data_IF_144423091708
#
_entry.id   IF_144423091708
#
_cell.length_a   1.000
_cell.length_b   1.000
_cell.length_c   1.000
_cell.angle_alpha   90.00
_cell.angle_beta   90.00
_cell.angle_gamma   90.00
#
_symmetry.space_group_name_H-M   'P 1'
#
loop_
_entity.id
_entity.type
_entity.pdbx_description
1 polymer ?
#
# COMPACT_ATOMS: atom_id res chain seq x y z
N UNK A 1 23.06 31.09 2.78
CA UNK A 1 22.62 30.12 3.15
C UNK A 1 21.63 29.37 2.55
N UNK A 2 20.36 30.17 2.46
CA UNK A 2 19.17 29.64 0.79
C UNK A 2 19.40 29.00 -0.35
N UNK A 3 20.61 29.42 -0.54
CA UNK A 3 20.82 29.23 -2.30
C UNK A 3 21.76 27.45 -2.11
N UNK A 4 22.20 27.30 -1.13
CA UNK A 4 22.88 25.80 -1.06
C UNK A 4 22.09 24.73 -0.54
N UNK A 5 20.65 25.20 0.54
CA UNK A 5 19.67 24.08 0.67
C UNK A 5 19.23 24.14 -0.82
N UNK A 6 18.59 24.97 -1.19
CA UNK A 6 18.01 24.80 -2.80
C UNK A 6 18.85 24.28 -3.62
N UNK A 7 20.00 24.11 -3.93
CA UNK A 7 21.04 23.45 -4.54
C UNK A 7 20.90 22.07 -4.03
N UNK A 8 20.92 21.83 -2.69
CA UNK A 8 21.15 20.21 -2.19
C UNK A 8 19.74 19.25 -2.11
N UNK A 9 18.54 20.39 -2.19
CA UNK A 9 17.19 19.98 -2.44
C UNK A 9 16.72 19.37 -3.98
N UNK A 10 17.42 20.34 -4.94
CA UNK A 10 17.35 20.24 -6.28
C UNK A 10 18.23 18.90 -6.85
N UNK A 11 19.52 18.39 -6.18
CA UNK A 11 20.28 17.28 -6.09
C UNK A 11 20.01 16.19 -5.84
N UNK A 12 19.19 16.44 -4.30
CA UNK A 12 18.20 14.89 -3.59
C UNK A 12 16.97 14.46 -4.68
N UNK A 13 16.42 15.53 -5.14
CA UNK A 13 15.27 14.81 -5.89
C UNK A 13 15.54 14.87 -7.35
N UNK A 14 16.43 15.05 -8.03
CA UNK A 14 17.64 14.43 -9.13
C UNK A 14 17.71 12.88 -8.60
N UNK A 15 18.49 12.86 -7.66
CA UNK A 15 19.05 11.33 -7.39
C UNK A 15 17.77 10.27 -6.37
N UNK A 16 16.87 11.12 -6.32
CA UNK A 16 15.56 9.86 -5.17
C UNK A 16 15.06 9.97 -7.02
N UNK A 17 14.88 10.48 -8.12
CA UNK A 17 14.32 9.77 -9.58
C UNK A 17 15.19 9.13 -10.12
N UNK A 18 15.90 8.50 -9.74
CA UNK A 18 17.36 7.78 -10.46
C UNK A 18 16.58 6.11 -10.70
N UNK A 19 16.62 5.63 -12.15
CA UNK A 19 16.06 4.45 -11.58
C UNK A 19 16.74 3.31 -11.00
N UNK A 20 17.57 3.53 -10.83
CA UNK A 20 17.54 2.37 -9.44
C UNK A 20 17.15 2.68 -7.92
N UNK A 21 17.03 4.01 -7.74
CA UNK A 21 16.19 4.29 -6.22
C UNK A 21 14.47 3.94 -6.34
N UNK A 22 13.91 4.41 -7.73
CA UNK A 22 12.27 4.18 -8.00
C UNK A 22 12.45 2.26 -8.20
N UNK A 23 13.80 1.78 -8.64
CA UNK A 23 13.03 0.70 -8.70
C UNK A 23 12.87 -0.34 -7.30
N UNK A 24 14.14 0.33 -6.64
CA UNK A 24 14.36 -0.38 -5.03
C UNK A 24 12.94 -0.30 -3.99
N UNK A 25 12.26 1.14 -4.32
CA UNK A 25 11.22 1.77 -3.94
C UNK A 25 9.73 1.06 -4.54
N UNK A 26 9.80 0.68 -5.64
CA UNK A 26 9.00 -0.26 -6.27
C UNK A 26 8.94 -1.52 -5.66
N UNK A 27 10.16 -2.20 -5.36
CA UNK A 27 10.66 -3.43 -5.21
C UNK A 27 10.09 -3.80 -3.58
N UNK A 28 10.32 -2.49 -2.45
CA UNK A 28 9.81 -2.63 -1.15
C UNK A 28 8.16 -2.48 -1.61
N UNK A 29 7.41 -1.70 -1.88
CA UNK A 29 5.92 -2.23 -1.65
C UNK A 29 5.65 -3.57 -2.71
N UNK A 30 6.23 -3.98 -3.83
CA UNK A 30 5.78 -4.68 -4.43
C UNK A 30 5.76 -5.76 -3.79
N UNK A 31 7.17 -6.45 -3.00
CA UNK A 31 7.43 -7.58 -2.04
C UNK A 31 6.89 -7.36 -0.61
N UNK A 32 5.75 -6.72 -0.20
CA UNK A 32 5.58 -6.91 1.31
C UNK A 32 4.55 -7.72 1.03
N UNK A 33 4.84 -8.25 2.34
CA UNK A 33 4.55 -9.39 2.62
C UNK A 33 3.12 -9.16 3.30
N UNK A 34 1.91 -10.24 2.91
CA UNK A 34 0.72 -10.18 4.26
C UNK A 34 0.89 -10.75 5.08
N UNK A 35 0.46 -10.23 6.65
CA UNK A 35 0.50 -10.81 7.76
C UNK A 35 -0.86 -11.14 8.60
N UNK A 36 -1.39 -12.27 8.47
CA UNK A 36 -2.23 -12.51 8.84
C UNK A 36 -2.91 -12.10 10.47
N UNK A 37 -1.46 -12.72 11.04
CA UNK A 37 -1.61 -12.20 12.40
C UNK A 37 -1.70 -10.38 12.60
N UNK A 38 -1.30 -9.75 11.78
CA UNK A 38 -1.43 -8.59 11.83
C UNK A 38 -1.19 -7.51 11.16
N UNK A 39 -2.62 -7.61 10.22
CA UNK A 39 -3.28 -7.09 8.98
C UNK A 39 -3.28 -5.53 9.73
N UNK A 40 -3.16 -5.03 10.61
CA UNK A 40 -3.24 -3.61 10.56
C UNK A 40 -1.95 -2.97 10.86
N UNK A 41 -0.80 -4.03 10.75
CA UNK A 41 0.38 -3.62 10.47
C UNK A 41 0.36 -3.43 8.84
N UNK A 42 -0.15 -4.79 8.23
CA UNK A 42 0.40 -4.98 6.87
C UNK A 42 -0.32 -3.64 5.84
N UNK A 43 -1.54 -3.10 6.68
CA UNK A 43 -2.47 -1.72 6.14
C UNK A 43 -1.51 -0.14 6.04
N UNK A 44 -0.78 -0.62 7.43
CA UNK A 44 -0.13 1.07 8.04
C UNK A 44 1.28 0.54 7.16
N UNK A 45 1.99 -0.40 6.91
CA UNK A 45 3.28 -0.40 5.98
C UNK A 45 2.68 -0.33 3.99
N UNK A 46 1.53 -0.55 4.02
CA UNK A 46 1.36 -0.59 2.48
C UNK A 46 1.40 0.97 2.36
N UNK A 47 0.48 1.86 3.25
CA UNK A 47 0.19 3.25 3.09
C UNK A 47 1.79 3.83 2.82
N UNK A 48 2.32 3.65 4.08
CA UNK A 48 4.13 4.19 4.16
C UNK A 48 4.75 3.81 2.36
N UNK A 49 4.57 3.00 2.42
CA UNK A 49 4.96 2.40 0.74
C UNK A 49 4.68 3.17 -0.26
N UNK A 50 2.91 3.49 -0.40
CA UNK A 50 2.59 3.69 -1.50
C UNK A 50 3.13 5.14 -1.14
N UNK A 51 3.23 6.16 -0.47
CA UNK A 51 3.88 7.41 -0.17
C UNK A 51 5.18 7.50 -0.24
N UNK A 52 6.12 6.40 -0.27
CA UNK A 52 7.32 6.39 -0.82
C UNK A 52 7.22 6.39 -2.49
N UNK A 53 6.08 5.66 -2.84
CA UNK A 53 6.56 6.06 -4.39
C UNK A 53 5.69 7.10 -4.64
N UNK A 54 5.41 8.10 -4.07
CA UNK A 54 4.74 9.14 -4.64
C UNK A 54 6.19 10.05 -4.44
N UNK A 55 7.11 10.02 -3.50
CA UNK A 55 8.15 10.76 -3.38
C UNK A 55 9.50 10.43 -4.41
N UNK A 56 9.44 9.06 -4.92
CA UNK A 56 10.54 8.98 -5.93
C UNK A 56 9.57 8.79 -7.45
N UNK A 57 8.52 9.78 -7.32
CA UNK A 57 8.21 9.75 -8.83
C UNK A 57 7.02 8.62 -9.46
N UNK A 58 6.75 7.80 -8.40
CA UNK A 58 6.57 6.74 -8.95
C UNK A 58 4.74 6.69 -9.04
N UNK A 59 4.29 7.26 -10.10
CA UNK A 59 2.50 7.85 -9.79
C UNK A 59 1.89 6.45 -11.02
N UNK A 60 1.50 5.70 -10.42
CA UNK A 60 0.30 4.43 -11.20
C UNK A 60 -1.29 4.95 -10.72
N UNK A 61 -2.12 4.40 -11.65
CA UNK A 61 -2.90 4.51 -11.63
C UNK A 61 -4.11 3.57 -10.02
N UNK A 62 -5.01 4.41 -9.76
CA UNK A 62 -5.19 3.70 -8.29
C UNK A 62 -5.30 2.82 -8.24
N UNK A 63 -6.21 2.20 -9.19
CA UNK A 63 -6.39 0.60 -9.82
C UNK A 63 -5.43 -0.56 -9.63
N UNK A 64 -4.26 0.01 -10.19
CA UNK A 64 -2.58 -0.53 -10.42
C UNK A 64 -2.73 -0.98 -8.76
N UNK A 65 -2.46 0.07 -8.48
CA UNK A 65 -2.10 -0.42 -6.77
C UNK A 65 -3.20 -1.05 -5.96
N UNK A 66 -4.24 -1.13 -6.20
CA UNK A 66 -5.27 -1.91 -5.69
C UNK A 66 -4.56 -3.27 -5.94
N UNK A 67 -4.56 -3.57 -7.37
CA UNK A 67 -4.48 -5.26 -7.60
C UNK A 67 -3.48 -5.34 -7.22
N UNK A 68 -2.57 -4.64 -6.97
CA UNK A 68 -0.68 -4.98 -7.03
C UNK A 68 -1.49 -5.09 -4.97
N UNK A 69 -2.22 -4.90 -4.25
CA UNK A 69 -1.92 -5.06 -2.71
C UNK A 69 -2.71 -6.69 -2.72
N UNK A 70 -4.26 -6.43 -3.56
CA UNK A 70 -4.96 -7.53 -3.69
C UNK A 70 -3.96 -9.16 -4.00
N UNK A 71 -3.55 -9.06 -4.97
CA UNK A 71 -2.66 -10.29 -5.04
C UNK A 71 -1.46 -10.68 -3.88
N UNK A 72 -1.46 -9.78 -2.84
CA UNK A 72 -0.46 -9.98 -1.57
C UNK A 72 -1.25 -11.04 -1.05
N UNK A 73 -3.10 -10.79 -1.06
CA UNK A 73 -3.78 -11.15 0.11
C UNK A 73 -3.66 -12.96 0.08
N UNK A 74 -3.79 -13.55 1.10
CA UNK A 74 -3.84 -15.30 0.85
C UNK A 74 -4.91 -15.67 -0.21
N UNK A 75 -5.00 -16.63 -0.10
CA UNK A 75 -6.07 -17.56 -1.53
C UNK A 75 -7.09 -18.20 -0.23
N UNK A 76 -7.38 -17.83 1.04
CA UNK A 76 -8.55 -18.49 1.67
C UNK A 76 -9.42 -18.03 1.70
N UNK A 77 -10.81 -18.59 1.68
CA UNK A 77 -12.32 -18.48 1.76
C UNK A 77 -12.68 -16.75 2.02
N UNK A 78 -12.30 -16.32 3.22
CA UNK A 78 -12.14 -14.62 3.87
C UNK A 78 -11.60 -14.13 2.93
N UNK A 79 -10.42 -14.34 2.60
CA UNK A 79 -10.01 -12.84 1.78
C UNK A 79 -10.05 -12.98 0.47
N UNK A 80 -10.45 -13.98 -0.30
CA UNK A 80 -11.43 -14.25 -1.55
C UNK A 80 -12.41 -13.67 -1.47
N UNK A 81 -13.47 -13.70 -0.36
CA UNK A 81 -14.56 -13.03 -0.23
C UNK A 81 -14.22 -11.59 -0.17
N UNK A 82 -13.17 -10.94 0.53
CA UNK A 82 -12.73 -9.56 0.67
C UNK A 82 -12.93 -9.34 -0.82
N UNK A 83 -11.73 -10.09 -1.59
CA UNK A 83 -11.10 -9.20 -2.62
C UNK A 83 -12.40 -9.45 -3.30
N UNK A 84 -13.75 -10.17 -3.60
CA UNK A 84 -14.49 -10.10 -4.37
C UNK A 84 -15.46 -8.69 -4.04
N UNK A 85 -15.54 -8.48 -3.02
CA UNK A 85 -16.57 -7.45 -2.19
C UNK A 85 -16.29 -6.34 -2.95
N UNK A 86 -14.20 -5.60 -2.96
CA UNK A 86 -13.78 -4.69 -3.98
C UNK A 86 -13.87 -4.99 -5.36
N UNK A 87 -13.52 -5.69 -6.01
CA UNK A 87 -13.74 -5.70 -7.49
C UNK A 87 -14.88 -5.59 -8.02
N UNK A 88 -15.89 -6.55 -7.30
CA UNK A 88 -17.29 -6.57 -7.91
C UNK A 88 -18.37 -5.46 -6.69
N UNK A 89 -17.84 -4.26 -5.95
CA UNK A 89 -18.76 -3.52 -5.82
C UNK A 89 -19.13 -2.76 -6.40
N UNK A 90 -19.23 -2.30 -7.87
CA UNK A 90 -18.92 -0.92 -8.59
C UNK A 90 -18.82 0.13 -8.11
N UNK A 91 -17.74 -0.15 -6.96
CA UNK A 91 -16.80 1.64 -6.72
C UNK A 91 -15.80 1.94 -7.93
N UNK A 92 -15.47 2.20 -7.53
CA UNK A 92 -13.86 3.30 -8.16
C UNK A 92 -12.65 2.00 -7.11
N UNK A 93 -12.07 1.46 -7.96
CA UNK A 93 -10.81 0.54 -6.54
C UNK A 93 -10.04 1.51 -6.99
N UNK A 94 -9.44 1.33 -5.81
CA UNK A 94 -8.21 2.09 -5.17
C UNK A 94 -7.33 1.38 -4.10
N UNK A 95 -6.28 1.83 -4.24
CA UNK A 95 -5.83 1.10 -2.68
C UNK A 95 -6.02 1.23 -1.82
N UNK A 96 -6.83 3.03 -1.29
CA UNK A 96 -7.34 3.37 -0.01
C UNK A 96 -8.35 2.33 0.31
N UNK A 97 -9.45 1.97 -0.92
CA UNK A 97 -10.57 1.07 -0.75
C UNK A 97 -10.32 -0.15 -0.43
N UNK A 98 -9.03 -1.15 -0.79
CA UNK A 98 -8.67 -2.16 -0.31
C UNK A 98 -7.93 -1.93 1.31
N UNK A 99 -7.67 -0.84 1.49
CA UNK A 99 -6.57 -0.94 3.18
C UNK A 99 -8.18 -0.66 3.63
N UNK A 100 -9.22 -0.66 3.46
CA UNK A 100 -10.42 -0.10 4.33
C UNK A 100 -11.06 -0.87 4.46
N UNK A 101 -11.43 -1.83 3.49
CA UNK A 101 -11.62 -3.53 4.04
C UNK A 101 -10.96 -4.42 4.57
N UNK A 102 -9.53 -4.05 4.69
CA UNK A 102 -8.87 -4.79 5.60
C UNK A 102 -8.95 -4.47 6.99
N UNK A 103 -8.73 -2.73 7.19
CA UNK A 103 -9.38 -2.29 8.53
C UNK A 103 -10.35 -2.29 9.09
N UNK A 104 -11.74 -3.01 8.37
CA UNK A 104 -12.31 -3.20 8.85
C UNK A 104 -12.75 -4.48 9.40
N UNK A 105 -12.03 -5.58 8.56
CA UNK A 105 -11.63 -6.60 8.69
C UNK A 105 -10.84 -7.40 10.01
N UNK A 106 -9.69 -6.29 10.01
CA UNK A 106 -9.05 -6.27 11.51
C UNK A 106 -9.60 -5.67 12.81
N UNK A 107 -10.99 -4.70 12.40
CA UNK A 107 -11.84 -4.51 13.49
C UNK A 107 -12.86 -5.64 13.82
N UNK A 108 -13.11 -5.86 13.55
CA UNK A 108 -14.38 -7.56 13.23
C UNK A 108 -13.68 -8.18 14.16
N UNK A 109 -12.65 -8.91 13.86
CA UNK A 109 -11.46 -10.13 14.48
C UNK A 109 -11.32 -9.44 15.84
N UNK A 110 -10.87 -8.68 16.37
CA UNK A 110 -10.94 -7.92 17.28
C UNK A 110 -11.73 -7.88 17.72
N UNK A 111 -12.73 -7.24 17.40
CA UNK A 111 -14.51 -7.79 18.63
C UNK A 111 -14.85 -8.72 19.03
N UNK A 112 -14.72 -10.16 18.00
CA UNK A 112 -14.95 -11.40 17.96
C UNK A 112 -14.41 -11.96 19.12
N UNK A 113 -12.81 -11.65 19.39
CA UNK A 113 -12.27 -12.28 20.08
C UNK A 113 -12.43 -11.47 21.76
N UNK A 114 -12.76 -10.17 21.77
CA UNK A 114 -13.13 -9.82 23.07
C UNK A 114 -14.95 -10.15 23.55
N UNK A 115 -15.51 -10.70 23.02
CA UNK A 115 -16.77 -11.28 23.13
C UNK A 115 -16.96 -12.95 23.02
N UNK A 116 -15.50 -13.39 22.96
CA UNK A 116 -15.25 -14.61 23.13
C UNK A 116 -14.89 -15.02 24.29
#
# INVERSE_FOLDING_TARGET
DDALLIWKSINEYFASQHAANRARVWNNFSYLEFDSANVLGFVTKTKAAIEQLHEVGINRDPDILAFEIIKKLPKTLEFIGISTSITHSGATITAELVLDHLRLHANQLAIERTSS
#
